data_IF_962477851898
#
_entry.id   IF_962477851898
#
_cell.length_a   1.000
_cell.length_b   1.000
_cell.length_c   1.000
_cell.angle_alpha   90.00
_cell.angle_beta   90.00
_cell.angle_gamma   90.00
#
_symmetry.space_group_name_H-M   'P 1'
#
loop_
_entity.id
_entity.type
_entity.pdbx_description
1 polymer ?
#
# COMPACT_ATOMS: atom_id res chain seq x y z
N UNK A 1 -4.48 14.29 22.87
CA UNK A 1 -3.87 13.31 23.36
C UNK A 1 -3.09 12.11 22.61
N UNK A 2 -2.17 13.28 21.47
CA UNK A 2 -0.76 12.28 20.62
C UNK A 2 0.25 12.43 20.96
N UNK A 3 0.65 12.84 21.63
CA UNK A 3 1.76 13.24 22.73
C UNK A 3 2.57 12.08 23.16
N UNK A 4 1.70 10.89 23.50
CA UNK A 4 2.16 9.93 24.86
C UNK A 4 2.65 8.60 23.65
N UNK A 5 2.50 8.50 22.69
CA UNK A 5 2.77 7.37 22.01
C UNK A 5 4.44 7.05 21.26
N UNK A 6 4.87 8.42 21.15
CA UNK A 6 6.18 8.63 20.56
C UNK A 6 7.44 8.18 21.86
N UNK A 7 7.10 8.87 23.22
CA UNK A 7 7.92 8.23 23.74
C UNK A 7 7.67 6.80 24.49
N UNK A 8 7.39 6.09 23.99
CA UNK A 8 7.58 4.74 24.43
C UNK A 8 8.20 3.67 22.77
N UNK A 9 8.00 4.32 21.90
CA UNK A 9 9.06 3.29 20.71
C UNK A 9 10.75 3.82 21.32
N UNK A 10 11.10 5.02 21.85
CA UNK A 10 12.61 5.23 21.87
C UNK A 10 12.96 5.16 23.36
N UNK A 11 12.51 4.38 23.97
CA UNK A 11 12.97 3.44 25.12
C UNK A 11 13.19 2.24 25.05
N UNK A 12 13.29 1.48 23.66
CA UNK A 12 13.59 0.01 23.37
C UNK A 12 14.62 0.14 23.04
N UNK A 13 15.58 0.64 22.69
CA UNK A 13 16.87 1.04 22.32
C UNK A 13 18.20 1.05 23.47
N UNK A 14 18.17 0.54 24.43
CA UNK A 14 19.18 0.90 25.43
C UNK A 14 18.99 -0.23 26.44
N UNK A 15 19.69 -1.22 26.03
CA UNK A 15 20.00 -2.73 26.36
C UNK A 15 21.50 -2.92 26.16
N UNK A 16 22.17 -2.20 26.63
CA UNK A 16 23.79 -2.49 26.64
C UNK A 16 23.83 -4.05 27.85
N UNK A 17 24.56 -4.72 27.36
CA UNK A 17 25.18 -5.40 28.38
C UNK A 17 25.94 -5.66 28.87
N UNK A 18 25.96 -5.53 29.97
CA UNK A 18 27.53 -5.32 31.13
C UNK A 18 27.98 -6.53 30.52
N UNK A 19 29.40 -5.93 30.13
CA UNK A 19 30.42 -7.33 30.34
C UNK A 19 31.40 -7.22 31.11
N UNK A 20 31.11 -8.56 32.48
CA UNK A 20 31.92 -8.47 33.10
C UNK A 20 33.25 -8.95 32.91
N UNK A 21 34.31 -8.34 33.71
CA UNK A 21 35.64 -8.69 32.90
C UNK A 21 36.32 -9.63 33.49
N UNK A 22 36.18 -10.83 33.42
CA UNK A 22 37.60 -11.36 33.95
C UNK A 22 38.55 -11.63 33.67
N UNK A 23 39.88 -11.35 34.31
CA UNK A 23 40.92 -10.79 33.77
C UNK A 23 41.97 -11.79 34.09
N UNK A 24 41.68 -13.41 33.50
CA UNK A 24 42.61 -14.05 34.17
C UNK A 24 43.17 -15.67 33.02
N UNK A 25 42.92 -15.26 31.74
CA UNK A 25 43.12 -16.29 31.15
C UNK A 25 44.58 -15.25 29.83
N UNK A 26 45.02 -14.54 30.17
CA UNK A 26 45.83 -13.88 29.62
C UNK A 26 47.16 -14.74 28.69
N UNK A 27 47.35 -15.66 29.41
CA UNK A 27 48.85 -16.77 29.23
C UNK A 27 48.59 -17.71 28.30
N UNK A 28 47.56 -18.10 27.22
CA UNK A 28 47.28 -19.01 26.38
C UNK A 28 46.64 -18.41 25.43
N UNK A 29 46.98 -17.62 25.01
CA UNK A 29 46.54 -17.18 23.56
C UNK A 29 47.07 -17.57 22.55
N UNK A 30 47.32 -18.42 21.99
CA UNK A 30 47.20 -18.84 20.60
C UNK A 30 46.19 -17.81 20.03
N UNK A 31 47.63 -16.98 19.08
CA UNK A 31 46.46 -16.10 17.79
C UNK A 31 46.28 -16.86 16.94
N UNK A 32 44.73 -17.68 17.72
CA UNK A 32 43.62 -17.32 16.72
C UNK A 32 43.41 -16.49 16.33
N UNK A 33 43.80 -15.78 15.41
CA UNK A 33 43.19 -14.66 14.32
C UNK A 33 41.59 -15.12 14.47
N UNK A 34 41.04 -14.56 15.00
CA UNK A 34 39.70 -14.17 15.54
C UNK A 34 39.53 -14.20 13.59
N UNK A 35 39.04 -15.19 13.25
CA UNK A 35 38.61 -14.80 11.24
C UNK A 35 37.51 -14.14 11.14
N UNK A 36 37.48 -12.69 10.92
CA UNK A 36 36.80 -11.30 10.70
C UNK A 36 35.42 -12.48 9.95
N UNK A 37 34.40 -13.08 10.53
CA UNK A 37 33.71 -13.52 9.70
C UNK A 37 33.18 -12.70 8.90
N UNK A 38 33.39 -12.92 7.87
CA UNK A 38 33.06 -12.28 6.33
C UNK A 38 31.84 -12.46 5.95
N UNK A 39 31.09 -10.95 6.29
CA UNK A 39 30.13 -10.54 6.16
C UNK A 39 29.20 -10.63 4.78
N UNK A 40 28.57 -11.21 4.41
CA UNK A 40 28.52 -11.33 2.85
C UNK A 40 27.46 -10.28 2.65
N UNK A 41 27.94 -9.34 1.91
CA UNK A 41 26.79 -8.11 1.40
C UNK A 41 25.21 -8.90 1.27
N UNK A 42 24.80 -7.89 2.03
CA UNK A 42 23.25 -8.20 1.49
C UNK A 42 23.00 -8.68 -0.11
N UNK A 43 22.43 -9.38 -0.78
CA UNK A 43 22.01 -9.97 -2.10
C UNK A 43 20.64 -10.08 -1.92
N UNK A 44 19.43 -10.13 -2.56
CA UNK A 44 18.35 -10.27 -2.89
C UNK A 44 17.73 -9.88 -4.33
N UNK A 45 17.30 -10.91 -4.94
CA UNK A 45 16.50 -11.08 -6.19
C UNK A 45 15.28 -11.38 -6.60
N UNK A 46 14.41 -10.66 -6.35
CA UNK A 46 12.85 -11.33 -6.02
C UNK A 46 12.01 -10.73 -6.60
N UNK A 47 10.54 -11.54 -7.05
CA UNK A 47 9.81 -11.44 -6.99
C UNK A 47 8.19 -11.82 -7.03
N UNK A 48 7.22 -11.53 -6.37
CA UNK A 48 5.81 -12.28 -5.77
C UNK A 48 4.60 -11.01 -5.62
N UNK A 49 3.86 -11.68 -5.62
CA UNK A 49 2.28 -11.13 -5.18
C UNK A 49 2.15 -10.30 -3.77
N UNK A 50 1.64 -9.33 -3.46
CA UNK A 50 1.44 -8.63 -2.14
C UNK A 50 -0.12 -7.75 -1.91
N UNK A 51 -0.16 -8.37 -0.95
CA UNK A 51 -1.86 -7.59 -0.37
C UNK A 51 -0.79 -6.46 0.50
N UNK A 52 -1.72 -5.32 -0.02
CA UNK A 52 -1.61 -3.99 0.64
C UNK A 52 -3.05 -3.80 1.92
N UNK A 53 -3.00 -3.12 2.60
CA UNK A 53 -4.42 -2.99 3.65
C UNK A 53 -3.94 -1.38 3.50
N UNK A 54 -4.69 -0.50 2.46
CA UNK A 54 -4.68 0.74 2.28
C UNK A 54 -5.40 1.69 3.37
N UNK A 55 -5.17 2.20 4.38
CA UNK A 55 -5.65 3.31 5.53
C UNK A 55 -5.77 4.75 4.85
N UNK A 56 -6.64 5.21 4.32
CA UNK A 56 -6.54 6.72 3.43
C UNK A 56 -7.78 7.36 4.42
N UNK A 57 -7.88 8.08 4.05
CA UNK A 57 -8.87 9.26 4.86
C UNK A 57 -10.07 8.79 3.60
N UNK A 58 -11.18 8.42 4.40
CA UNK A 58 -12.46 8.70 3.71
C UNK A 58 -13.70 9.24 4.23
N UNK A 59 -13.21 9.98 5.22
CA UNK A 59 -14.24 10.93 5.86
C UNK A 59 -15.19 11.91 5.20
N UNK A 60 -14.40 12.61 3.56
CA UNK A 60 -15.23 13.14 3.02
C UNK A 60 -15.90 11.98 1.69
N UNK A 61 -15.63 10.45 1.24
CA UNK A 61 -16.12 9.53 0.64
C UNK A 61 -17.19 9.20 1.11
N UNK A 62 -16.80 9.15 2.47
CA UNK A 62 -18.33 8.55 3.18
C UNK A 62 -19.05 9.88 2.97
N UNK A 63 -18.98 11.04 3.52
CA UNK A 63 -19.55 11.93 3.23
C UNK A 63 -21.05 11.73 1.83
N UNK A 64 -19.89 11.59 0.99
CA UNK A 64 -20.31 11.56 -0.44
C UNK A 64 -21.29 10.45 -0.83
N UNK A 65 -21.12 9.20 0.21
CA UNK A 65 -21.97 8.58 0.09
C UNK A 65 -23.19 8.38 0.92
N UNK A 66 -23.00 8.87 2.02
CA UNK A 66 -24.36 9.08 2.84
C UNK A 66 -24.99 10.45 1.85
N UNK A 67 -24.82 11.19 1.49
CA UNK A 67 -25.34 11.40 0.29
C UNK A 67 -26.18 11.27 -0.63
N UNK A 68 -25.84 10.52 -1.01
CA UNK A 68 -26.44 8.97 -1.81
C UNK A 68 -27.06 8.15 -1.40
N UNK A 69 -27.64 7.83 0.10
CA UNK A 69 -28.43 6.94 0.64
C UNK A 69 -27.63 5.92 1.04
N UNK A 70 -26.24 5.83 0.72
CA UNK A 70 -25.66 4.63 1.23
C UNK A 70 -25.14 4.43 2.46
N UNK A 71 -24.10 2.87 2.70
CA UNK A 71 -23.83 3.23 3.68
C UNK A 71 -22.22 3.98 3.66
N UNK A 72 -21.29 3.46 4.64
CA UNK A 72 -20.59 4.00 4.92
C UNK A 72 -19.53 2.94 4.23
N UNK A 73 -18.34 3.03 3.06
CA UNK A 73 -17.37 2.48 2.92
C UNK A 73 -16.46 1.82 4.21
N UNK A 74 -15.96 0.27 4.14
CA UNK A 74 -15.28 -0.12 5.44
C UNK A 74 -13.64 -0.55 4.76
N UNK A 75 -12.73 0.32 5.62
CA UNK A 75 -11.82 0.38 5.54
C UNK A 75 -11.04 -0.65 6.69
N UNK A 76 -9.68 -1.29 5.93
CA UNK A 76 -9.04 -0.78 5.17
C UNK A 76 -9.13 -1.06 3.65
N UNK A 77 -8.93 -0.25 2.71
CA UNK A 77 -8.78 -0.65 1.25
C UNK A 77 -7.97 -1.67 0.98
N UNK A 78 -8.41 -2.65 0.44
CA UNK A 78 -7.77 -4.18 0.41
C UNK A 78 -7.14 -4.21 -1.10
N UNK A 79 -5.38 -4.05 -1.52
CA UNK A 79 -5.13 -3.95 -2.46
C UNK A 79 -4.47 -5.21 -2.67
N UNK A 80 -4.79 -5.59 -3.76
CA UNK A 80 -3.61 -6.64 -4.73
C UNK A 80 -2.64 -6.00 -5.71
N UNK A 81 -1.80 -6.69 -5.60
CA UNK A 81 -0.86 -6.75 -6.97
C UNK A 81 0.45 -7.37 -6.96
N UNK A 82 2.04 -6.62 -7.23
CA UNK A 82 2.63 -7.88 -7.37
C UNK A 82 4.12 -6.76 -7.12
N UNK A 83 5.31 -7.14 -6.69
CA UNK A 83 6.21 -6.49 -6.45
C UNK A 83 7.77 -6.98 -7.28
N UNK A 84 8.63 -6.51 -7.72
CA UNK A 84 10.07 -6.88 -8.15
C UNK A 84 10.65 -6.38 -7.60
N UNK A 85 11.99 -6.79 -7.11
CA UNK A 85 13.09 -6.02 -6.55
C UNK A 85 14.85 -6.83 -7.25
N UNK A 86 15.64 -5.95 -7.22
CA UNK A 86 17.18 -6.79 -7.01
C UNK A 86 18.10 -5.76 -5.77
N UNK A 87 19.20 -6.42 -5.61
CA UNK A 87 19.86 -5.78 -4.77
C UNK A 87 20.61 -5.10 -5.95
N UNK A 88 21.39 -3.79 -5.78
CA UNK A 88 22.15 -2.71 -6.71
C UNK A 88 23.71 -3.37 -5.96
N UNK A 89 24.04 -4.43 -7.48
CA UNK A 89 25.36 -5.12 -6.78
C UNK A 89 26.64 -4.03 -6.57
N UNK A 90 26.81 -2.54 -6.58
CA UNK A 90 27.73 -1.73 -6.44
C UNK A 90 27.88 -0.56 -5.35
N UNK A 91 26.24 -0.88 -4.76
CA UNK A 91 26.05 0.10 -3.64
C UNK A 91 25.77 -1.62 -2.42
N UNK A 92 26.93 -1.54 -1.65
CA UNK A 92 26.42 -2.49 -0.82
C UNK A 92 24.92 -2.51 0.00
N UNK A 93 24.22 -3.65 0.18
CA UNK A 93 22.82 -3.65 1.16
C UNK A 93 21.68 -2.60 0.48
N UNK A 94 21.86 -2.32 -0.24
CA UNK A 94 20.88 -1.48 -1.38
C UNK A 94 20.46 -2.40 -2.38
N UNK A 95 18.95 -2.18 -2.22
CA UNK A 95 17.88 -2.51 -3.05
C UNK A 95 17.35 -2.14 -4.16
N UNK A 96 16.23 -1.95 -5.22
CA UNK A 96 15.87 -1.17 -6.10
C UNK A 96 14.52 -2.10 -5.99
N UNK A 97 13.04 -1.62 -6.36
CA UNK A 97 12.48 -2.36 -5.74
C UNK A 97 10.94 -1.69 -7.24
N UNK A 98 10.54 -1.99 -7.42
CA UNK A 98 8.82 -1.68 -8.08
C UNK A 98 7.75 -2.40 -8.00
N UNK A 99 6.46 -2.05 -7.26
CA UNK A 99 5.45 -2.20 -6.99
C UNK A 99 4.16 -1.54 -8.08
N UNK A 100 3.37 -2.62 -7.83
CA UNK A 100 1.97 -2.35 -8.33
C UNK A 100 0.98 -3.15 -7.69
N UNK A 101 -0.17 -2.45 -7.09
CA UNK A 101 -1.22 -2.75 -6.65
C UNK A 101 -2.20 -1.56 -6.69
N UNK A 102 -3.69 -2.45 -6.67
CA UNK A 102 -4.85 -1.67 -7.07
C UNK A 102 -5.94 -2.72 -6.09
N UNK A 103 -7.13 -1.81 -5.99
CA UNK A 103 -7.74 -2.19 -4.87
C UNK A 103 -9.41 -1.06 -5.12
N UNK A 104 -9.91 -1.62 -4.54
CA UNK A 104 -11.58 -0.82 -4.63
C UNK A 104 -12.66 -1.40 -3.01
N UNK A 105 -13.09 -0.16 -2.78
CA UNK A 105 -14.01 -0.05 -1.20
C UNK A 105 -15.69 0.16 -1.76
N UNK A 106 -16.30 -0.43 -1.77
CA UNK A 106 -17.59 -0.17 -2.51
C UNK A 106 -18.52 -0.18 -1.13
N UNK A 107 -19.77 0.54 -1.42
CA UNK A 107 -20.59 0.93 -0.44
C UNK A 107 -22.20 0.55 -1.44
N UNK A 108 -23.49 -0.18 -1.32
CA UNK A 108 -24.58 -0.65 -1.80
C UNK A 108 -25.30 -0.84 -1.47
N UNK A 109 -26.33 -0.29 -1.47
CA UNK A 109 -28.05 -0.23 -1.56
C UNK A 109 -29.03 -0.38 -2.64
N UNK A 110 -30.29 -1.25 -2.27
CA UNK A 110 -31.34 -1.06 -2.77
C UNK A 110 -32.23 -0.12 -2.34
N UNK A 111 -32.84 0.50 -3.59
CA UNK A 111 -33.41 2.19 -3.32
C UNK A 111 -34.69 2.17 -3.99
N UNK A 112 -35.52 3.09 -3.49
CA UNK A 112 -36.91 2.88 -4.66
C UNK A 112 -36.61 4.31 -5.26
N UNK A 113 -36.56 4.37 -6.39
CA UNK A 113 -36.41 5.72 -7.18
C UNK A 113 -37.61 6.06 -8.52
N UNK A 114 -38.18 6.88 -8.19
CA UNK A 114 -39.46 6.75 -9.05
C UNK A 114 -40.24 5.68 -9.07
N UNK A 115 -40.74 5.02 -7.88
CA UNK A 115 -41.71 4.00 -8.10
C UNK A 115 -40.67 2.45 -8.40
N UNK A 116 -39.53 2.71 -8.97
CA UNK A 116 -38.90 1.92 -9.45
C UNK A 116 -37.48 1.10 -8.53
N UNK A 117 -37.32 -0.28 -8.24
CA UNK A 117 -36.31 -0.86 -7.48
C UNK A 117 -34.88 -0.71 -8.27
N UNK A 118 -33.98 -0.32 -7.68
CA UNK A 118 -32.58 0.09 -8.42
C UNK A 118 -31.78 -0.22 -6.82
N UNK A 119 -30.64 -0.83 -7.61
CA UNK A 119 -29.64 -1.26 -6.90
C UNK A 119 -28.49 0.03 -7.16
N UNK A 120 -28.21 0.85 -6.16
CA UNK A 120 -27.12 2.16 -6.23
C UNK A 120 -25.57 1.43 -5.60
N UNK A 121 -24.79 1.89 -6.08
CA UNK A 121 -23.11 1.58 -5.56
C UNK A 121 -22.13 2.47 -5.74
N UNK A 122 -21.72 2.67 -4.86
CA UNK A 122 -20.33 3.49 -5.21
C UNK A 122 -19.49 2.74 -4.84
N UNK A 123 -18.14 2.75 -5.45
CA UNK A 123 -16.79 2.45 -5.38
C UNK A 123 -15.80 3.33 -5.19
N UNK A 124 -15.01 3.38 -4.71
CA UNK A 124 -13.77 4.06 -4.03
C UNK A 124 -12.10 3.33 -4.35
N UNK A 125 -12.02 3.49 -6.23
CA UNK A 125 -11.16 2.91 -6.33
C UNK A 125 -9.53 3.33 -6.32
N UNK A 126 -8.57 2.74 -5.92
CA UNK A 126 -7.31 3.34 -5.56
C UNK A 126 -5.94 2.26 -6.44
N UNK A 127 -5.65 2.81 -7.67
CA UNK A 127 -4.06 2.36 -8.15
C UNK A 127 -2.98 3.06 -8.12
N UNK A 128 -2.21 2.31 -7.51
CA UNK A 128 -0.50 2.72 -7.32
C UNK A 128 0.27 2.27 -7.49
N UNK A 129 1.39 2.76 -8.12
CA UNK A 129 2.69 1.93 -8.71
C UNK A 129 3.56 2.67 -8.04
N UNK A 130 4.87 2.42 -8.00
CA UNK A 130 5.63 3.21 -7.12
C UNK A 130 7.33 2.23 -7.50
N UNK A 131 8.21 2.76 -7.67
CA UNK A 131 9.45 2.54 -7.30
C UNK A 131 10.16 2.99 -6.06
N UNK A 132 11.10 2.07 -5.51
CA UNK A 132 11.69 2.06 -4.57
C UNK A 132 12.99 1.86 -4.02
N UNK A 133 13.71 2.55 -2.97
CA UNK A 133 15.22 2.67 -2.84
C UNK A 133 14.91 2.27 -1.37
N UNK A 134 15.58 0.82 -0.84
CA UNK A 134 15.84 0.50 0.72
C UNK A 134 16.84 -0.42 0.88
N UNK A 135 16.86 0.13 1.97
CA UNK A 135 18.91 -0.51 2.62
C UNK A 135 18.15 -2.02 3.59
N UNK A 136 19.63 -2.43 3.66
CA UNK A 136 18.88 -3.91 4.03
C UNK A 136 19.78 -3.98 5.21
N UNK A 137 19.45 -4.33 6.78
CA UNK A 137 19.80 -4.31 7.76
C UNK A 137 20.00 -5.33 8.32
N UNK A 138 20.54 -6.90 8.15
CA UNK A 138 20.77 -8.21 8.53
C UNK A 138 20.89 -8.38 9.59
N UNK A 139 20.32 -8.39 10.84
CA UNK A 139 20.81 -8.94 12.06
C UNK A 139 21.40 -10.74 12.34
N UNK A 140 20.64 -11.26 11.14
CA UNK A 140 20.41 -12.42 11.35
C UNK A 140 20.65 -13.37 9.72
N UNK A 141 21.07 -14.44 9.49
CA UNK A 141 20.95 -14.95 8.33
C UNK A 141 20.02 -14.82 7.76
N UNK A 142 18.66 -15.21 8.47
CA UNK A 142 17.19 -14.95 7.65
C UNK A 142 16.20 -14.14 7.54
N UNK A 143 16.81 -12.99 8.01
CA UNK A 143 15.95 -11.98 8.69
C UNK A 143 16.71 -10.49 8.21
N UNK A 144 15.87 -9.60 7.54
CA UNK A 144 16.55 -8.55 7.09
C UNK A 144 15.13 -7.28 7.27
N UNK A 145 15.82 -6.58 7.65
CA UNK A 145 14.85 -4.80 8.03
C UNK A 145 15.37 -4.05 7.03
N UNK A 146 14.70 -3.84 6.04
CA UNK A 146 14.87 -3.03 5.60
C UNK A 146 14.12 -1.54 5.32
N UNK A 147 14.42 -0.26 5.77
CA UNK A 147 14.12 1.17 5.99
C UNK A 147 14.56 1.51 4.37
N UNK A 148 13.04 2.37 3.87
CA UNK A 148 13.27 2.65 2.20
C UNK A 148 12.12 3.71 2.08
N UNK A 149 12.31 4.20 1.32
CA UNK A 149 11.59 5.20 0.48
C UNK A 149 10.92 4.80 -0.88
N UNK A 150 9.76 5.06 -1.32
CA UNK A 150 8.88 5.32 -2.19
C UNK A 150 9.15 6.46 -3.19
N UNK A 151 9.06 6.78 -4.71
CA UNK A 151 8.43 7.57 -5.25
C UNK A 151 7.52 6.36 -6.02
N UNK A 152 5.61 7.37 -5.93
CA UNK A 152 4.43 6.58 -6.63
C UNK A 152 4.00 7.42 -7.50
N UNK A 153 2.96 6.67 -8.25
CA UNK A 153 1.95 7.79 -8.70
C UNK A 153 0.91 6.55 -9.08
N UNK A 154 -0.17 7.37 -9.38
CA UNK A 154 -1.32 6.58 -9.38
C UNK A 154 -2.93 7.22 -9.60
N UNK A 155 -3.83 6.18 -9.51
CA UNK A 155 -5.16 7.11 -9.39
C UNK A 155 -5.74 6.76 -8.54
N UNK A 156 -7.17 8.06 -8.05
CA UNK A 156 -8.18 7.46 -7.28
C UNK A 156 -9.32 7.82 -8.16
N UNK A 157 -10.28 6.68 -7.53
CA UNK A 157 -10.95 7.28 -8.41
C UNK A 157 -12.49 6.80 -7.41
N UNK A 158 -13.53 7.54 -8.03
CA UNK A 158 -14.96 7.47 -7.15
C UNK A 158 -15.48 6.94 -8.53
N UNK A 159 -16.33 5.66 -7.97
CA UNK A 159 -16.79 5.51 -9.12
C UNK A 159 -18.40 5.49 -8.63
N UNK A 160 -19.55 5.60 -8.89
CA UNK A 160 -21.32 6.02 -8.89
C UNK A 160 -21.78 5.69 -10.06
N UNK A 161 -22.64 4.47 -10.03
CA UNK A 161 -23.77 4.19 -10.43
C UNK A 161 -25.15 3.05 -10.12
N UNK A 162 -26.28 3.36 -10.76
CA UNK A 162 -27.47 3.14 -9.97
C UNK A 162 -27.97 2.35 -11.40
N UNK A 163 -28.67 0.84 -10.97
CA UNK A 163 -29.22 0.26 -12.13
C UNK A 163 -30.23 -0.39 -11.83
N UNK A 164 -31.06 -0.72 -12.85
CA UNK A 164 -32.25 -1.69 -12.46
C UNK A 164 -31.56 -3.00 -12.11
N UNK A 165 -32.58 -4.02 -11.38
CA UNK A 165 -31.86 -5.19 -10.94
C UNK A 165 -32.07 -6.42 -12.15
N UNK A 166 -32.83 -5.90 -13.19
CA UNK A 166 -32.77 -6.77 -14.39
C UNK A 166 -32.45 -6.30 -15.41
N UNK A 167 -31.88 -6.71 -16.41
CA UNK A 167 -31.90 -5.44 -17.58
C UNK A 167 -31.04 -6.60 -18.30
N UNK A 168 -31.62 -6.59 -19.79
CA UNK A 168 -31.75 -7.89 -20.88
C UNK A 168 -30.76 -7.21 -21.79
N UNK A 169 -29.56 -7.88 -22.66
CA UNK A 169 -28.83 -7.78 -23.88
C UNK A 169 -29.28 -6.10 -24.54
N UNK A 170 -30.65 -6.92 -24.89
CA UNK A 170 -31.41 -5.77 -25.74
C UNK A 170 -31.85 -4.39 -25.22
N UNK A 171 -32.03 -4.21 -23.84
CA UNK A 171 -32.18 -3.06 -23.35
C UNK A 171 -30.81 -2.15 -23.35
N UNK A 172 -29.62 -2.82 -23.27
CA UNK A 172 -28.53 -2.42 -23.40
C UNK A 172 -28.09 -1.62 -24.72
N UNK A 173 -28.85 -1.76 -26.12
CA UNK A 173 -28.27 -1.67 -27.24
C UNK A 173 -29.60 -0.58 -27.26
N UNK A 174 -30.54 -0.24 -26.42
CA UNK A 174 -31.87 0.70 -26.76
C UNK A 174 -31.10 2.36 -26.49
N UNK A 175 -31.10 2.99 -27.33
CA UNK A 175 -31.03 5.18 -26.74
C UNK A 175 -31.77 5.34 -25.19
N UNK A 176 -33.10 4.62 -25.52
CA UNK A 176 -34.12 5.07 -24.36
C UNK A 176 -33.07 4.22 -22.57
N UNK A 177 -32.29 3.17 -22.81
CA UNK A 177 -32.01 3.03 -21.53
C UNK A 177 -30.45 3.61 -21.19
N UNK A 178 -29.97 4.26 -22.01
CA UNK A 178 -29.12 5.68 -21.21
C UNK A 178 -29.80 6.58 -20.71
N UNK A 179 -31.02 7.34 -21.06
CA UNK A 179 -31.77 7.89 -20.58
C UNK A 179 -32.15 8.04 -18.91
N UNK A 180 -31.86 9.71 -18.41
CA UNK A 180 -30.88 9.79 -17.31
C UNK A 180 -31.64 9.21 -15.91
N UNK A 181 -32.69 8.32 -15.78
CA UNK A 181 -33.45 7.61 -15.06
C UNK A 181 -34.22 6.53 -15.27
N UNK A 182 -34.51 4.89 -15.21
CA UNK A 182 -33.63 4.75 -13.67
C UNK A 182 -31.64 4.36 -13.36
N UNK A 183 -31.12 4.63 -14.68
CA UNK A 183 -29.90 4.16 -14.88
C UNK A 183 -28.99 5.40 -15.20
N UNK A 184 -27.75 5.64 -13.94
CA UNK A 184 -27.03 6.60 -13.89
C UNK A 184 -25.23 5.68 -13.96
N UNK A 185 -24.44 6.50 -14.42
CA UNK A 185 -23.04 6.74 -14.27
C UNK A 185 -22.64 7.76 -13.84
N UNK A 186 -21.45 7.77 -13.10
CA UNK A 186 -20.97 8.67 -12.80
C UNK A 186 -19.10 8.64 -12.41
N UNK A 187 -18.00 8.35 -12.59
CA UNK A 187 -16.94 7.82 -12.65
C UNK A 187 -15.98 9.85 -12.59
N UNK A 188 -15.74 9.90 -11.28
CA UNK A 188 -14.77 11.15 -10.97
C UNK A 188 -13.22 10.62 -10.72
N UNK A 189 -12.63 10.77 -11.27
CA UNK A 189 -11.11 10.47 -11.27
C UNK A 189 -9.94 11.53 -10.94
N UNK A 190 -8.33 11.58 -10.19
CA UNK A 190 -7.21 12.01 -10.23
C UNK A 190 -6.32 11.16 -10.10
N UNK A 191 -5.55 11.33 -11.09
CA UNK A 191 -3.97 10.86 -10.56
C UNK A 191 -3.20 11.80 -9.98
N UNK A 192 -2.43 10.79 -8.90
CA UNK A 192 -1.40 11.93 -7.98
C UNK A 192 -0.20 11.30 -7.73
N UNK A 193 0.33 12.16 -7.30
CA UNK A 193 1.86 11.31 -7.61
C UNK A 193 2.49 11.53 -5.48
N UNK A 194 2.90 10.12 -5.67
CA UNK A 194 3.12 10.30 -3.75
C UNK A 194 4.72 9.96 -3.38
N UNK A 195 5.30 10.39 -2.17
CA UNK A 195 6.54 9.58 -1.69
C UNK A 195 5.97 8.55 -0.57
N UNK A 196 6.28 7.86 -0.31
CA UNK A 196 6.32 6.41 0.08
C UNK A 196 7.09 6.04 1.48
N UNK A 197 7.40 6.44 2.52
CA UNK A 197 8.23 6.13 3.46
C UNK A 197 8.06 4.89 3.76
N UNK A 198 8.78 3.73 4.03
CA UNK A 198 8.54 2.42 4.41
C UNK A 198 9.90 1.59 4.99
N UNK A 199 9.00 0.63 5.71
CA UNK A 199 9.83 -0.09 6.33
C UNK A 199 9.10 -1.80 6.20
N UNK A 200 10.07 -2.66 5.55
CA UNK A 200 9.70 -3.76 5.15
C UNK A 200 10.53 -4.74 6.16
N UNK A 201 10.39 -5.89 6.59
CA UNK A 201 10.63 -6.76 7.32
C UNK A 201 10.64 -8.26 6.75
N UNK A 202 11.76 -8.90 6.24
CA UNK A 202 11.75 -9.79 5.61
C UNK A 202 12.35 -11.03 6.26
N UNK A 203 11.88 -12.40 5.48
CA UNK A 203 12.27 -13.99 6.35
C UNK A 203 12.45 -14.58 5.06
N UNK A 204 13.67 -14.90 4.60
CA UNK A 204 14.06 -16.14 4.27
C UNK A 204 13.50 -17.27 4.63
N UNK A 205 12.85 -17.87 4.16
CA UNK A 205 12.09 -19.23 4.52
C UNK A 205 12.99 -20.48 4.14
N UNK A 206 13.34 -20.55 2.77
CA UNK A 206 14.51 -20.93 1.83
C UNK A 206 14.88 -20.24 1.23
N UNK A 207 16.65 -20.14 0.06
CA UNK A 207 17.23 -19.53 -0.45
C UNK A 207 16.24 -18.65 -1.92
N UNK A 208 15.50 -19.32 -1.68
CA UNK A 208 14.58 -18.96 -2.66
C UNK A 208 12.92 -18.36 -2.34
N UNK A 209 12.53 -18.32 -1.56
CA UNK A 209 11.22 -18.25 -0.72
C UNK A 209 11.08 -17.08 0.79
N UNK A 210 10.81 -16.02 0.31
CA UNK A 210 10.72 -15.01 1.09
C UNK A 210 9.49 -14.69 1.39
N UNK A 211 9.24 -14.28 2.75
CA UNK A 211 7.73 -13.64 3.38
C UNK A 211 8.35 -12.33 3.56
N UNK A 212 7.54 -11.47 3.82
CA UNK A 212 7.69 -10.05 3.35
C UNK A 212 6.41 -9.20 4.47
N UNK A 213 6.60 -8.37 5.38
CA UNK A 213 5.37 -7.43 5.99
C UNK A 213 6.25 -6.18 5.87
N UNK A 214 5.26 -5.40 5.95
CA UNK A 214 5.47 -4.05 5.60
C UNK A 214 4.39 -2.73 6.43
N UNK A 215 5.33 -1.86 6.26
CA UNK A 215 4.69 -1.13 6.98
C UNK A 215 4.63 0.47 6.01
N UNK A 216 4.41 1.28 5.84
CA UNK A 216 4.50 2.56 5.24
C UNK A 216 3.20 3.79 5.27
N UNK A 217 3.88 4.99 5.07
CA UNK A 217 2.79 6.07 5.24
C UNK A 217 2.70 6.69 3.53
N UNK A 218 2.05 6.83 2.49
CA UNK A 218 1.55 7.32 1.52
C UNK A 218 0.85 9.09 2.00
N UNK A 219 2.35 9.25 1.51
CA UNK A 219 2.11 10.93 1.58
C UNK A 219 2.06 11.56 -0.45
N UNK A 220 0.71 12.02 -0.38
CA UNK A 220 0.29 13.10 -1.16
C UNK A 220 0.93 14.10 -1.81
N UNK A 221 2.16 13.93 -2.79
CA UNK A 221 2.31 14.78 -2.64
C UNK A 221 1.87 16.33 -4.11
N UNK A 222 1.37 15.68 -4.92
CA UNK A 222 0.62 16.15 -6.12
C UNK A 222 -0.75 15.69 -6.57
N UNK A 223 -1.69 16.31 -7.15
CA UNK A 223 -2.93 15.65 -7.48
C UNK A 223 -2.80 16.24 -9.27
N UNK A 224 -3.45 15.63 -9.98
CA UNK A 224 -3.93 16.47 -11.15
C UNK A 224 -5.75 17.17 -11.04
N UNK A 225 -5.95 17.62 -11.71
CA UNK A 225 -7.66 17.83 -11.85
C UNK A 225 -8.02 16.79 -11.72
N UNK A 226 -9.27 17.03 -10.90
CA UNK A 226 -10.47 15.76 -10.88
C UNK A 226 -11.58 15.84 -11.91
N UNK A 227 -11.67 14.94 -12.83
CA UNK A 227 -12.00 15.05 -14.37
C UNK A 227 -13.30 13.80 -14.26
N UNK A 228 -14.65 14.12 -14.17
CA UNK A 228 -15.51 13.13 -14.51
C UNK A 228 -15.96 13.26 -15.80
N UNK A 229 -16.22 11.32 -15.86
CA UNK A 229 -16.37 10.52 -17.00
C UNK A 229 -14.94 10.72 -18.09
N UNK A 230 -13.85 11.03 -18.09
CA UNK A 230 -12.70 11.44 -18.64
C UNK A 230 -13.20 12.79 -19.67
N UNK A 231 -14.16 13.55 -19.36
CA UNK A 231 -14.17 15.27 -20.04
C UNK A 231 -14.07 16.20 -19.43
N UNK A 232 -15.02 16.09 -18.40
CA UNK A 232 -15.38 17.77 -17.43
C UNK A 232 -14.61 17.82 -16.37
N UNK A 233 -13.80 18.87 -16.05
CA UNK A 233 -13.27 18.93 -15.04
C UNK A 233 -13.96 19.03 -13.85
N UNK A 234 -14.03 18.86 -13.12
CA UNK A 234 -15.02 18.91 -11.35
C UNK A 234 -14.36 19.97 -10.53
N UNK A 235 -15.10 20.62 -10.36
CA UNK A 235 -14.74 21.62 -9.23
C UNK A 235 -15.75 21.12 -7.94
N UNK A 236 -14.58 22.15 -6.75
CA UNK A 236 -15.03 21.82 -5.24
C UNK A 236 -15.05 20.78 -4.75
N UNK A 237 -14.18 19.67 -5.43
CA UNK A 237 -13.86 18.60 -4.39
C UNK A 237 -13.13 19.10 -3.24
N UNK A 238 -13.75 18.29 -2.70
CA UNK A 238 -12.96 17.89 -0.70
C UNK A 238 -11.81 17.68 -0.73
N UNK A 239 -11.01 18.61 -0.11
CA UNK A 239 -9.34 18.27 -0.10
C UNK A 239 -8.78 17.40 0.68
N UNK A 240 -10.08 16.45 1.26
CA UNK A 240 -9.83 15.58 2.33
C UNK A 240 -9.86 14.19 1.60
N UNK A 241 -10.13 14.27 0.28
CA UNK A 241 -9.84 12.86 -0.47
C UNK A 241 -8.70 13.26 -0.93
N UNK A 242 -7.74 12.25 -0.22
CA UNK A 242 -6.58 11.50 -0.49
C UNK A 242 -6.44 10.32 -0.91
N UNK A 243 -5.16 9.95 -1.14
CA UNK A 243 -4.34 8.14 -0.86
C UNK A 243 -3.22 8.80 0.41
N UNK A 244 -3.43 10.00 0.42
CA UNK A 244 -2.24 9.87 1.83
C UNK A 244 -2.95 8.67 3.22
N UNK A 245 -2.57 7.93 3.84
CA UNK A 245 -2.26 7.56 4.79
C UNK A 245 -1.70 6.33 5.00
N UNK A 246 -1.98 5.40 6.63
CA UNK A 246 -0.52 4.09 6.34
C UNK A 246 -1.12 3.31 5.72
N UNK A 247 -0.30 2.29 5.82
CA UNK A 247 -0.45 1.26 4.66
C UNK A 247 0.04 0.20 5.39
N UNK A 248 -0.69 -1.12 5.72
CA UNK A 248 0.06 -2.51 5.96
C UNK A 248 0.08 -3.49 4.76
N UNK A 249 1.47 -4.29 4.28
CA UNK A 249 1.44 -5.05 3.44
C UNK A 249 2.16 -6.62 3.39
N UNK A 250 2.07 -7.02 3.16
CA UNK A 250 2.01 -8.74 3.28
C UNK A 250 2.52 -9.59 1.62
N UNK A 251 4.14 -9.93 1.70
CA UNK A 251 4.04 -10.67 0.27
C UNK A 251 4.74 -11.97 0.42
N UNK A 252 4.22 -12.77 -0.37
CA UNK A 252 5.18 -13.94 -0.43
C UNK A 252 5.94 -13.80 -2.05
N UNK A 253 7.48 -13.73 -2.09
CA UNK A 253 8.25 -13.45 -2.82
C UNK A 253 9.21 -14.98 -3.16
N UNK A 254 9.43 -15.42 -4.65
CA UNK A 254 10.27 -15.89 -5.36
C UNK A 254 10.92 -15.35 -5.82
N UNK A 255 12.53 -16.19 -5.70
CA UNK A 255 13.90 -15.51 -5.83
C UNK A 255 15.07 -15.63 -5.21
N UNK A 256 15.80 -15.14 -5.32
CA UNK A 256 17.40 -15.86 -4.54
C UNK A 256 17.27 -14.53 -3.15
N UNK A 257 17.99 -15.54 -2.58
CA UNK A 257 17.84 -14.86 -1.15
C UNK A 257 19.06 -15.49 -0.39
N UNK A 258 20.23 -14.97 -0.11
CA UNK A 258 21.26 -14.89 0.80
C UNK A 258 21.08 -14.13 2.28
#
# INVERSE_FOLDING_TARGET
MFRSCIAALASLCILTPAVAQDDRLDELSFDEEQLKEEVVPYFAIGVGPIFNFALPSTTDVNARAAALGLGEMKTPVIQVGAEIFAAIGVVPNVRLGFSWVAGTATASKDLTVNGSSVKRTMNYGITSRAFHLDYAIVPMKSLAILPGVGLGWGEQAIETYQSQSNLSWTDLTNDATFAPAPNAFTRVQQNTLYVLPRVNLEYAVTPFLNLRAQAAYTLQISGSDWVANNNATVSNVPSGISVSGLSFQVGVLVGLFN
#
